data_IF_846948850297
#
_entry.id   IF_846948850297
#
_cell.length_a   1.000
_cell.length_b   1.000
_cell.length_c   1.000
_cell.angle_alpha   90.00
_cell.angle_beta   90.00
_cell.angle_gamma   90.00
#
_symmetry.space_group_name_H-M   'P 1'
#
loop_
_entity.id
_entity.type
_entity.pdbx_description
1 polymer ?
#
# COMPACT_ATOMS: atom_id res chain seq x y z
N UNK A 1 -17.85 9.20 -4.40
CA UNK A 1 -16.40 9.83 -4.35
C UNK A 1 -15.57 9.92 -2.92
N UNK A 2 -14.39 9.43 -2.97
CA UNK A 2 -13.96 9.65 -1.99
C UNK A 2 -13.09 11.01 -1.51
N UNK A 3 -12.32 10.88 -2.90
CA UNK A 3 -10.67 11.94 -3.12
C UNK A 3 -10.40 11.72 -4.47
N UNK A 4 -10.10 13.07 -5.01
CA UNK A 4 -9.55 13.12 -6.04
C UNK A 4 -7.34 13.11 -5.63
N UNK A 5 -6.89 11.90 -6.32
CA UNK A 5 -5.28 11.95 -5.78
C UNK A 5 -4.75 11.28 -6.88
N UNK A 6 -3.64 11.13 -6.60
CA UNK A 6 -2.38 10.17 -7.62
C UNK A 6 -2.37 8.64 -7.17
N UNK A 7 -2.29 7.60 -8.25
CA UNK A 7 -2.08 6.23 -8.01
C UNK A 7 -1.11 6.12 -8.35
N UNK A 8 -0.06 5.34 -7.64
CA UNK A 8 1.40 5.15 -8.28
C UNK A 8 1.07 3.45 -8.48
N UNK A 9 1.39 3.20 -9.22
CA UNK A 9 1.48 1.47 -10.00
C UNK A 9 2.86 1.03 -9.94
N UNK A 10 3.33 -0.35 -9.34
CA UNK A 10 4.20 -0.37 -9.51
C UNK A 10 4.74 -1.91 -9.43
N UNK A 11 4.76 -2.65 -11.00
CA UNK A 11 4.79 -4.06 -11.04
C UNK A 11 5.74 -4.82 -10.22
N UNK A 12 5.48 -6.14 -9.90
CA UNK A 12 6.78 -6.97 -9.16
C UNK A 12 7.32 -7.41 -11.08
N UNK A 13 8.74 -7.78 -10.71
CA UNK A 13 9.31 -7.75 -9.26
C UNK A 13 10.36 -6.13 -9.13
N UNK A 14 10.07 -5.24 -10.02
CA UNK A 14 10.73 -3.57 -9.92
C UNK A 14 9.87 -2.36 -8.55
N UNK A 15 8.89 -3.54 -7.78
CA UNK A 15 8.83 -2.76 -6.22
C UNK A 15 9.46 -2.83 -5.67
N UNK A 16 9.26 -1.93 -4.58
CA UNK A 16 10.47 -1.78 -2.83
C UNK A 16 10.18 -3.01 -2.65
N UNK A 17 8.51 -3.91 -2.52
CA UNK A 17 8.92 -5.09 -1.98
C UNK A 17 8.90 -6.23 -2.74
N UNK A 18 8.96 -5.98 -4.09
CA UNK A 18 9.52 -7.26 -4.88
C UNK A 18 7.73 -7.54 -5.31
N UNK A 19 7.05 -7.21 -5.01
CA UNK A 19 5.74 -7.52 -5.55
C UNK A 19 4.97 -6.34 -6.05
N UNK A 20 3.68 -6.99 -6.60
CA UNK A 20 2.99 -6.04 -7.02
C UNK A 20 2.08 -4.80 -5.90
N UNK A 21 2.74 -3.33 -5.92
CA UNK A 21 2.87 -2.33 -5.19
C UNK A 21 1.95 -1.02 -5.55
N UNK A 22 0.90 -0.68 -5.11
CA UNK A 22 0.26 0.16 -5.15
C UNK A 22 0.10 1.24 -4.14
N UNK A 23 0.28 2.75 -4.36
CA UNK A 23 0.29 3.45 -3.56
C UNK A 23 -0.40 4.87 -3.71
N UNK A 24 -1.49 4.92 -3.19
CA UNK A 24 -2.43 5.77 -3.11
C UNK A 24 -2.05 7.23 -2.28
N UNK A 25 -1.74 8.10 -3.48
CA UNK A 25 -1.94 9.58 -3.05
C UNK A 25 -2.70 10.38 -3.04
N UNK A 26 -3.45 10.62 -1.79
CA UNK A 26 -4.71 11.13 -1.16
C UNK A 26 -4.29 12.70 -0.68
N UNK A 27 -5.48 13.39 -0.79
CA UNK A 27 -5.07 14.92 0.07
C UNK A 27 -5.11 14.03 1.66
N UNK A 28 -4.33 14.76 2.46
CA UNK A 28 -3.81 14.47 3.92
C UNK A 28 -4.88 14.86 4.71
N UNK A 29 -6.11 14.86 4.44
CA UNK A 29 -7.45 15.14 6.10
C UNK A 29 -7.33 13.86 6.42
N UNK A 30 -7.87 13.76 7.94
CA UNK A 30 -8.01 12.63 8.33
C UNK A 30 -8.91 11.75 8.24
N UNK A 31 -9.91 12.21 7.83
CA UNK A 31 -11.24 11.84 7.26
C UNK A 31 -11.30 11.07 5.66
N UNK A 32 -10.44 11.81 4.87
CA UNK A 32 -9.85 10.75 3.64
C UNK A 32 -9.13 9.87 4.20
N UNK A 33 -8.34 9.58 5.09
CA UNK A 33 -7.71 8.42 5.12
C UNK A 33 -7.95 7.83 6.07
N UNK A 34 -8.77 8.27 6.76
CA UNK A 34 -10.03 7.19 7.53
C UNK A 34 -10.44 6.26 6.80
N UNK A 35 -11.38 7.07 5.89
CA UNK A 35 -11.94 6.16 4.83
C UNK A 35 -11.69 5.29 3.57
N UNK A 36 -10.36 5.81 3.40
CA UNK A 36 -9.78 4.86 2.98
C UNK A 36 -8.92 3.92 3.01
N UNK A 37 -8.62 3.83 4.69
CA UNK A 37 -8.17 2.53 5.41
C UNK A 37 -9.52 1.57 5.99
N UNK A 38 -10.37 2.40 5.76
CA UNK A 38 -11.76 1.49 5.83
C UNK A 38 -12.48 0.69 4.83
N UNK A 39 -12.62 1.42 3.58
CA UNK A 39 -12.64 0.97 2.32
C UNK A 39 -11.61 -0.17 2.03
N UNK A 40 -10.40 0.13 1.93
CA UNK A 40 -9.51 -0.60 1.93
C UNK A 40 -9.74 -2.44 2.61
N UNK A 41 -10.12 -2.28 3.82
CA UNK A 41 -10.31 -3.09 4.83
C UNK A 41 -11.53 -3.76 5.04
N UNK A 42 -12.80 -3.55 4.15
CA UNK A 42 -13.66 -4.23 3.73
C UNK A 42 -13.47 -5.26 2.61
N UNK A 43 -12.04 -5.18 2.27
CA UNK A 43 -11.84 -6.11 0.60
C UNK A 43 -11.22 -7.47 1.63
N UNK A 44 -11.57 -8.37 0.94
CA UNK A 44 -11.42 -10.18 1.54
C UNK A 44 -9.80 -10.07 1.59
N UNK A 45 -8.90 -9.34 0.81
CA UNK A 45 -7.76 -9.72 0.51
C UNK A 45 -7.05 -8.52 0.73
N UNK A 46 -6.93 -7.77 1.81
CA UNK A 46 -6.54 -6.59 2.73
C UNK A 46 -6.41 -6.59 3.85
N UNK A 47 -5.09 -6.43 4.50
CA UNK A 47 -5.52 -6.01 6.09
C UNK A 47 -4.83 -5.10 5.98
N UNK A 48 -4.31 -4.46 7.43
CA UNK A 48 -3.42 -3.72 7.96
C UNK A 48 -1.99 -4.39 8.00
N UNK A 49 -1.07 -3.72 7.43
CA UNK A 49 0.09 -4.27 7.71
C UNK A 49 1.13 -4.27 9.40
N UNK A 50 1.40 -4.78 9.64
CA UNK A 50 2.35 -5.08 10.95
C UNK A 50 3.62 -3.76 10.59
N UNK A 51 3.95 -3.52 11.96
CA UNK A 51 5.27 -2.68 12.03
C UNK A 51 6.56 -3.32 11.29
N UNK A 52 7.17 -2.70 10.17
CA UNK A 52 8.16 -3.23 9.22
C UNK A 52 7.77 -4.17 8.22
N UNK A 53 6.66 -4.71 8.15
CA UNK A 53 5.98 -5.53 7.39
C UNK A 53 6.77 -5.15 5.99
N UNK A 54 6.66 -4.28 4.93
CA UNK A 54 6.62 -4.20 3.85
C UNK A 54 8.16 -4.47 3.76
N UNK A 55 9.14 -4.27 4.75
CA UNK A 55 10.44 -3.75 4.46
C UNK A 55 10.85 -5.75 4.97
N UNK A 56 10.12 -6.73 5.30
CA UNK A 56 10.74 -7.65 5.93
C UNK A 56 9.96 -8.27 5.05
N UNK A 57 9.11 -8.13 3.77
CA UNK A 57 8.80 -8.99 2.59
C UNK A 57 9.65 -8.85 1.11
N UNK A 58 10.22 -7.13 1.73
CA UNK A 58 11.36 -6.80 0.93
C UNK A 58 13.05 -7.32 0.86
N UNK A 59 13.03 -7.75 2.16
CA UNK A 59 14.27 -8.71 2.63
C UNK A 59 14.13 -10.58 2.23
N UNK A 60 12.41 -10.71 2.00
CA UNK A 60 12.59 -11.88 1.54
C UNK A 60 12.84 -12.20 0.20
N UNK A 61 12.32 -11.18 -0.54
CA UNK A 61 12.30 -11.05 -1.85
C UNK A 61 13.78 -10.63 -2.51
N UNK A 62 15.05 -10.45 -1.54
CA UNK A 62 16.53 -10.06 -2.08
C UNK A 62 16.21 -8.86 -2.41
N UNK A 63 15.84 -7.77 -2.71
CA UNK A 63 15.68 -6.34 -2.93
C UNK A 63 16.28 -5.94 -2.23
N UNK A 64 17.49 -5.98 -1.14
CA UNK A 64 18.18 -5.83 -0.79
C UNK A 64 19.71 -6.44 -0.02
N UNK A 65 20.05 -7.63 -0.90
CA UNK A 65 21.09 -8.42 -1.33
C UNK A 65 21.11 -8.55 -2.54
#
# INVERSE_FOLDING_TARGET
MIDEGLLLWSPGPNSYTGEDLAEFHTHGSNAVVSCFLRVLGEQENCRLAEPGEFTKIAFQNNKWI
#
